data_IF_538630974003
#
_entry.id   IF_538630974003
#
_cell.length_a   1.000
_cell.length_b   1.000
_cell.length_c   1.000
_cell.angle_alpha   90.00
_cell.angle_beta   90.00
_cell.angle_gamma   90.00
#
_symmetry.space_group_name_H-M   'P 1'
#
loop_
_entity.id
_entity.type
_entity.pdbx_description
1 polymer ?
#
# COMPACT_ATOMS: atom_id res chain seq x y z
N UNK A 1 6.67 15.53 -34.55
CA UNK A 1 8.01 14.87 -35.09
C UNK A 1 8.01 13.17 -34.62
N UNK A 2 7.88 12.55 -35.67
CA UNK A 2 7.88 11.14 -35.63
C UNK A 2 8.72 10.39 -34.66
N UNK A 3 7.55 10.25 -33.90
CA UNK A 3 8.34 9.10 -32.83
C UNK A 3 8.24 7.92 -33.25
N UNK A 4 7.40 7.38 -34.14
CA UNK A 4 7.70 6.00 -35.04
C UNK A 4 8.71 5.44 -35.61
N UNK A 5 9.94 6.61 -35.53
CA UNK A 5 11.08 6.71 -36.67
C UNK A 5 12.18 6.77 -35.98
N UNK A 6 12.64 6.28 -35.12
CA UNK A 6 14.29 6.95 -34.24
C UNK A 6 15.14 6.13 -35.16
N UNK A 7 16.04 6.85 -34.81
CA UNK A 7 17.44 5.99 -35.98
C UNK A 7 18.00 5.07 -34.78
N UNK A 8 18.67 4.11 -35.03
CA UNK A 8 19.25 3.24 -34.34
C UNK A 8 20.56 3.70 -33.60
N UNK A 9 20.62 3.45 -32.39
CA UNK A 9 22.03 4.35 -31.55
C UNK A 9 23.25 4.44 -31.64
N UNK A 10 23.25 3.17 -32.82
CA UNK A 10 24.66 2.45 -33.29
C UNK A 10 25.03 3.22 -34.47
N UNK A 11 24.19 3.78 -35.07
CA UNK A 11 24.30 4.54 -36.59
C UNK A 11 24.62 5.89 -36.60
N UNK A 12 23.88 6.33 -35.34
CA UNK A 12 24.59 8.16 -34.63
C UNK A 12 25.86 8.41 -34.13
N UNK A 13 26.20 9.37 -33.97
CA UNK A 13 27.56 10.11 -34.04
C UNK A 13 28.12 9.70 -32.48
N UNK A 14 29.04 9.32 -31.84
CA UNK A 14 29.44 8.89 -30.17
C UNK A 14 28.68 10.03 -29.39
N UNK A 15 28.55 11.57 -29.81
CA UNK A 15 27.98 12.61 -28.71
C UNK A 15 26.70 12.71 -28.77
N UNK A 16 25.87 11.85 -30.05
CA UNK A 16 24.17 12.42 -29.50
C UNK A 16 23.68 10.56 -29.43
N UNK A 17 24.48 9.92 -28.55
CA UNK A 17 24.09 8.26 -28.45
C UNK A 17 23.42 8.25 -27.27
N UNK A 18 24.23 9.09 -26.33
CA UNK A 18 23.29 9.34 -24.97
C UNK A 18 22.02 10.21 -24.64
N UNK A 19 21.89 11.21 -25.46
CA UNK A 19 20.84 11.96 -25.62
C UNK A 19 19.48 10.60 -26.58
N UNK A 20 20.15 9.96 -27.37
CA UNK A 20 19.10 9.46 -28.25
C UNK A 20 18.89 8.04 -27.07
N UNK A 21 19.50 7.14 -26.39
CA UNK A 21 19.28 6.49 -25.63
C UNK A 21 18.49 6.47 -24.21
N UNK A 22 18.48 7.95 -23.66
CA UNK A 22 17.94 8.78 -22.92
C UNK A 22 16.24 8.82 -23.32
N UNK A 23 16.11 9.53 -24.43
CA UNK A 23 14.65 9.40 -25.54
C UNK A 23 13.95 7.81 -25.64
N UNK A 24 14.87 6.97 -25.92
CA UNK A 24 13.95 5.80 -26.10
C UNK A 24 13.66 5.06 -24.44
N UNK A 25 14.44 4.89 -23.97
CA UNK A 25 14.00 5.05 -22.36
C UNK A 25 12.90 5.51 -21.96
N UNK A 26 12.74 6.61 -22.08
CA UNK A 26 11.58 7.48 -22.00
C UNK A 26 10.14 6.97 -22.75
N UNK A 27 10.40 6.83 -24.01
CA UNK A 27 9.29 5.60 -24.53
C UNK A 27 9.05 4.66 -24.31
N UNK A 28 10.07 3.45 -23.93
CA UNK A 28 9.73 2.42 -22.72
C UNK A 28 9.14 2.24 -21.60
N UNK A 29 9.11 3.91 -21.17
CA UNK A 29 8.82 3.80 -19.62
C UNK A 29 7.16 4.45 -19.07
N UNK A 30 6.40 4.82 -20.15
CA UNK A 30 5.26 4.52 -20.05
C UNK A 30 4.19 3.11 -19.75
N UNK A 31 3.39 2.94 -19.14
CA UNK A 31 2.43 2.19 -19.06
C UNK A 31 2.17 1.62 -20.52
N UNK A 32 1.67 0.12 -20.13
CA UNK A 32 1.08 -0.53 -21.20
C UNK A 32 0.10 0.15 -22.22
N UNK A 33 -0.84 1.21 -21.34
CA UNK A 33 -1.78 1.61 -22.02
C UNK A 33 -1.79 3.09 -22.70
N UNK A 34 -0.13 3.41 -22.68
CA UNK A 34 0.17 4.61 -23.22
C UNK A 34 -0.30 4.49 -24.98
N UNK A 35 -0.60 5.80 -25.88
CA UNK A 35 -0.71 5.84 -27.05
C UNK A 35 0.52 5.05 -27.94
N UNK A 36 1.47 4.89 -27.36
CA UNK A 36 2.78 4.01 -28.27
C UNK A 36 2.21 2.58 -28.25
N UNK A 37 2.15 1.60 -29.51
CA UNK A 37 1.91 0.63 -29.94
C UNK A 37 2.84 -0.42 -28.88
N UNK A 38 2.65 -1.71 -28.14
CA UNK A 38 3.43 -2.58 -27.43
C UNK A 38 4.55 -2.63 -28.41
N UNK A 39 4.63 -3.50 -29.72
CA UNK A 39 5.03 -3.23 -30.84
C UNK A 39 6.17 -2.58 -31.09
N UNK A 40 6.29 -1.46 -30.66
CA UNK A 40 7.16 -0.03 -31.02
C UNK A 40 7.86 -0.02 -30.16
N UNK A 41 7.56 0.07 -28.63
CA UNK A 41 8.02 -0.10 -27.61
C UNK A 41 9.16 -1.52 -27.58
N UNK A 42 8.26 -2.43 -28.07
CA UNK A 42 9.06 -3.63 -28.45
C UNK A 42 10.56 -3.79 -28.41
N UNK A 43 10.61 -3.03 -30.19
CA UNK A 43 11.44 -3.27 -30.61
C UNK A 43 12.69 -2.22 -30.33
N UNK A 44 12.21 -0.72 -29.84
CA UNK A 44 13.12 -0.04 -28.96
C UNK A 44 13.65 -0.98 -27.73
N UNK A 45 13.49 -1.47 -27.21
CA UNK A 45 13.46 -2.18 -25.77
C UNK A 45 14.60 -3.23 -26.54
N UNK A 46 14.71 -3.95 -27.86
CA UNK A 46 15.61 -5.13 -28.40
C UNK A 46 16.43 -4.42 -28.33
N UNK A 47 16.71 -3.24 -29.20
CA UNK A 47 17.82 -2.23 -29.59
C UNK A 47 18.53 -1.68 -28.39
N UNK A 48 17.76 -1.45 -26.87
CA UNK A 48 18.47 -1.01 -25.41
C UNK A 48 19.22 -2.08 -25.38
N UNK A 49 18.70 -3.32 -25.22
CA UNK A 49 18.95 -4.53 -24.84
C UNK A 49 20.41 -4.82 -25.47
N UNK A 50 20.14 -5.06 -26.93
CA UNK A 50 21.83 -5.02 -27.78
C UNK A 50 22.77 -3.64 -27.69
N UNK A 51 22.11 -2.56 -27.11
CA UNK A 51 23.64 -1.30 -26.64
C UNK A 51 24.09 -1.37 -25.11
N UNK A 52 23.17 -2.05 -24.37
CA UNK A 52 23.61 -1.98 -23.07
C UNK A 52 25.13 -2.87 -23.10
N UNK A 53 25.21 -3.67 -23.16
CA UNK A 53 26.27 -4.29 -23.33
C UNK A 53 27.61 -3.24 -24.15
N UNK A 54 27.33 -2.75 -24.67
CA UNK A 54 28.25 -2.34 -25.46
C UNK A 54 29.17 -0.89 -24.02
N UNK A 55 28.18 -0.49 -23.19
CA UNK A 55 28.47 0.50 -22.24
C UNK A 55 29.70 -0.30 -21.01
N UNK A 56 30.78 0.19 -21.27
CA UNK A 56 31.50 0.31 -19.82
C UNK A 56 30.91 0.85 -18.43
N UNK A 57 29.90 2.20 -18.26
CA UNK A 57 29.37 2.35 -17.70
C UNK A 57 28.09 3.23 -18.04
N UNK A 58 27.09 3.19 -17.04
CA UNK A 58 26.00 3.90 -16.94
C UNK A 58 26.17 5.76 -16.37
N UNK A 59 25.76 6.11 -17.28
CA UNK A 59 26.14 7.61 -16.52
C UNK A 59 24.69 7.57 -15.35
N UNK A 60 24.61 8.60 -14.30
CA UNK A 60 23.62 8.61 -13.33
C UNK A 60 22.01 9.07 -13.60
N UNK A 61 22.10 9.66 -14.67
CA UNK A 61 21.08 9.89 -15.26
C UNK A 61 20.23 9.01 -16.21
N UNK A 62 20.56 8.45 -16.47
CA UNK A 62 20.40 6.47 -17.19
C UNK A 62 20.44 5.56 -16.80
N UNK A 63 20.78 5.64 -15.38
CA UNK A 63 20.73 4.77 -14.44
C UNK A 63 18.89 4.69 -13.77
N UNK A 64 19.06 6.29 -13.56
CA UNK A 64 18.01 7.37 -12.41
C UNK A 64 16.62 6.77 -13.90
N UNK A 65 16.66 6.73 -15.14
CA UNK A 65 16.06 6.31 -16.04
C UNK A 65 15.07 5.06 -16.48
N UNK A 66 16.41 4.11 -16.30
CA UNK A 66 16.51 2.31 -16.17
C UNK A 66 15.27 1.65 -15.47
N UNK A 67 15.99 2.72 -13.92
CA UNK A 67 14.70 2.80 -12.76
C UNK A 67 13.43 2.71 -12.93
N UNK A 68 12.94 3.84 -13.61
CA UNK A 68 12.02 4.59 -13.63
C UNK A 68 10.94 3.45 -15.03
N UNK A 69 11.43 3.55 -16.15
CA UNK A 69 11.25 2.53 -16.88
C UNK A 69 10.75 1.03 -16.51
N UNK A 70 11.86 0.04 -16.01
CA UNK A 70 11.36 -1.27 -15.32
C UNK A 70 10.56 -1.19 -14.28
N UNK A 71 10.32 -0.08 -13.23
CA UNK A 71 9.22 0.23 -12.36
C UNK A 71 7.85 0.63 -12.85
N UNK A 72 7.71 1.17 -14.15
CA UNK A 72 6.52 1.42 -14.63
C UNK A 72 6.05 0.36 -15.35
N UNK A 73 6.37 -0.81 -16.16
CA UNK A 73 6.32 -1.77 -16.92
C UNK A 73 6.38 -3.00 -15.96
N UNK A 74 7.06 -3.45 -14.97
CA UNK A 74 6.89 -4.53 -14.03
C UNK A 74 5.58 -4.08 -13.11
N UNK A 75 6.05 -3.10 -12.41
CA UNK A 75 5.13 -3.15 -10.99
C UNK A 75 3.71 -2.54 -11.51
N UNK A 76 2.64 -3.21 -12.03
CA UNK A 76 1.26 -3.25 -12.55
C UNK A 76 0.49 -4.00 -11.50
N UNK A 77 -0.45 -3.37 -11.63
CA UNK A 77 -1.66 -4.53 -10.90
C UNK A 77 -2.14 -5.64 -11.62
N UNK A 78 -1.71 -6.95 -11.55
CA UNK A 78 -2.24 -7.85 -12.32
C UNK A 78 -3.64 -7.62 -13.11
N UNK A 79 -3.79 -8.14 -14.11
CA UNK A 79 -5.17 -7.94 -14.99
C UNK A 79 -6.10 -8.49 -14.07
N UNK A 80 -7.09 -7.60 -13.55
CA UNK A 80 -8.24 -8.82 -13.09
C UNK A 80 -8.87 -9.40 -13.96
N UNK A 81 -8.81 -11.06 -13.20
CA UNK A 81 -9.70 -12.07 -13.85
C UNK A 81 -10.90 -11.76 -14.42
N UNK A 82 -11.91 -10.71 -14.31
CA UNK A 82 -12.71 -10.27 -14.75
C UNK A 82 -12.82 -9.63 -15.89
N UNK A 83 -11.71 -8.98 -16.51
CA UNK A 83 -11.53 -8.17 -17.70
C UNK A 83 -11.25 -8.98 -18.54
N UNK A 84 -11.61 -10.28 -19.00
CA UNK A 84 -11.67 -11.09 -20.22
C UNK A 84 -13.29 -12.03 -19.64
N UNK A 85 -13.56 -11.93 -18.66
CA UNK A 85 -14.98 -12.47 -18.78
C UNK A 85 -15.90 -11.18 -18.87
N UNK A 86 -16.48 -10.70 -19.73
CA UNK A 86 -17.32 -10.15 -20.21
C UNK A 86 -17.97 -10.63 -21.19
N UNK A 87 -17.94 -11.81 -22.43
CA UNK A 87 -18.51 -12.90 -23.20
C UNK A 87 -19.09 -14.21 -22.47
N UNK A 88 -18.77 -14.33 -21.48
CA UNK A 88 -19.78 -15.65 -20.81
C UNK A 88 -20.93 -14.98 -20.34
N UNK A 89 -22.42 -15.11 -21.11
CA UNK A 89 -23.17 -14.82 -20.87
C UNK A 89 -23.84 -16.48 -19.05
N UNK A 90 -24.02 -15.40 -18.13
CA UNK A 90 -24.67 -16.34 -16.97
C UNK A 90 -26.31 -16.89 -17.01
N UNK A 91 -25.85 -17.99 -17.94
CA UNK A 91 -26.89 -19.46 -17.72
C UNK A 91 -26.56 -20.47 -18.65
N UNK A 92 -25.80 -20.86 -17.63
CA UNK A 92 -26.20 -22.72 -17.05
C UNK A 92 -24.71 -22.62 -16.60
N UNK A 93 -25.63 -23.53 -15.25
CA UNK A 93 -24.66 -23.99 -14.00
C UNK A 93 -24.20 -25.40 -14.92
N UNK A 94 -23.19 -25.75 -15.23
CA UNK A 94 -22.38 -26.73 -15.67
C UNK A 94 -20.84 -26.72 -15.38
N UNK A 95 -20.30 -27.55 -14.51
CA UNK A 95 -19.19 -28.14 -14.70
C UNK A 95 -17.72 -27.13 -14.46
N UNK A 96 -17.18 -26.57 -13.33
CA UNK A 96 -15.89 -26.37 -13.26
C UNK A 96 -14.67 -27.74 -13.71
N UNK A 97 -14.46 -27.72 -14.25
CA UNK A 97 -13.53 -28.47 -14.72
C UNK A 97 -11.99 -27.92 -14.66
N UNK A 98 -11.25 -27.97 -14.01
CA UNK A 98 -10.01 -27.40 -13.39
C UNK A 98 -8.75 -27.91 -14.33
N UNK A 99 -9.09 -28.72 -15.27
CA UNK A 99 -8.15 -28.91 -16.74
C UNK A 99 -7.88 -28.05 -17.74
N UNK A 100 -9.21 -27.30 -17.74
CA UNK A 100 -9.45 -26.37 -19.02
C UNK A 100 -9.41 -25.52 -18.78
N UNK A 101 -8.88 -24.87 -17.98
CA UNK A 101 -8.09 -23.29 -18.08
C UNK A 101 -6.49 -23.44 -18.81
N UNK A 102 -6.78 -22.94 -19.73
CA UNK A 102 -5.85 -22.40 -21.09
C UNK A 102 -5.51 -21.44 -20.28
N UNK A 103 -3.95 -21.23 -19.82
CA UNK A 103 -3.11 -20.36 -19.35
C UNK A 103 -3.26 -19.21 -20.23
N UNK A 104 -4.35 -17.69 -19.53
CA UNK A 104 -4.33 -16.38 -20.09
C UNK A 104 -2.94 -16.13 -20.15
N UNK A 105 -2.20 -16.22 -21.26
CA UNK A 105 -1.15 -15.78 -21.63
C UNK A 105 -1.31 -14.50 -21.76
N UNK A 106 -1.21 -13.50 -21.08
CA UNK A 106 -0.98 -11.74 -20.98
C UNK A 106 -0.18 -11.41 -22.07
N UNK A 107 -1.02 -11.10 -23.01
CA UNK A 107 -0.48 -10.33 -24.56
C UNK A 107 0.47 -9.59 -24.43
N UNK A 108 0.74 -8.89 -23.20
CA UNK A 108 1.62 -8.59 -22.72
C UNK A 108 3.17 -9.23 -22.37
N UNK A 109 3.00 -10.59 -22.12
CA UNK A 109 4.17 -10.96 -21.66
C UNK A 109 5.22 -11.16 -22.52
N UNK A 110 5.02 -11.03 -23.86
CA UNK A 110 6.26 -11.01 -24.85
C UNK A 110 6.93 -9.61 -24.74
N UNK A 111 6.12 -8.40 -23.94
CA UNK A 111 6.87 -7.07 -24.25
C UNK A 111 7.49 -7.41 -22.34
N UNK A 112 6.96 -7.93 -21.60
CA UNK A 112 7.71 -8.42 -20.17
C UNK A 112 8.88 -8.83 -20.27
N UNK A 113 8.45 -10.16 -20.89
CA UNK A 113 10.06 -10.95 -21.05
C UNK A 113 11.34 -10.17 -21.38
N UNK A 114 11.15 -9.20 -22.65
CA UNK A 114 12.15 -8.14 -22.62
C UNK A 114 12.56 -6.89 -21.47
N UNK A 115 11.25 -6.70 -20.49
CA UNK A 115 11.99 -6.17 -19.67
C UNK A 115 12.87 -6.47 -18.61
N UNK A 116 12.13 -8.15 -18.22
CA UNK A 116 13.03 -8.66 -17.54
C UNK A 116 14.64 -9.10 -18.12
N UNK A 117 14.47 -9.39 -19.46
CA UNK A 117 16.02 -9.51 -20.04
C UNK A 117 16.70 -8.47 -19.74
N UNK A 118 15.94 -7.22 -19.99
CA UNK A 118 17.26 -5.59 -20.02
C UNK A 118 17.26 -6.03 -18.52
N UNK A 119 16.66 -5.85 -17.50
CA UNK A 119 17.01 -5.92 -15.98
C UNK A 119 17.91 -6.54 -15.20
N UNK A 120 17.73 -7.81 -16.01
CA UNK A 120 18.85 -8.78 -15.62
C UNK A 120 20.09 -8.40 -16.30
N UNK A 121 20.34 -7.89 -17.65
CA UNK A 121 21.68 -7.64 -18.50
C UNK A 121 22.23 -6.61 -17.91
N UNK A 122 21.56 -6.15 -17.47
CA UNK A 122 21.69 -4.25 -16.55
C UNK A 122 22.70 -4.70 -15.30
N UNK A 123 22.29 -5.78 -14.36
CA UNK A 123 22.76 -6.26 -12.96
C UNK A 123 24.27 -7.42 -13.11
N UNK A 124 23.74 -8.12 -14.44
CA UNK A 124 24.74 -9.35 -14.86
C UNK A 124 25.71 -8.17 -15.45
N UNK A 125 25.77 -7.54 -15.88
CA UNK A 125 27.15 -6.55 -16.59
C UNK A 125 27.84 -6.00 -15.48
N UNK A 126 26.81 -5.37 -14.27
CA UNK A 126 28.14 -4.73 -12.92
C UNK A 126 27.35 -3.57 -13.78
N UNK A 127 26.58 -3.42 -14.14
CA UNK A 127 26.61 -1.64 -14.83
C UNK A 127 25.66 -0.68 -13.73
N UNK A 128 25.13 -1.96 -12.66
CA UNK A 128 24.34 -0.74 -11.40
C UNK A 128 25.31 -1.16 -10.34
N UNK A 129 26.19 0.26 -10.12
CA UNK A 129 27.01 0.78 -8.85
C UNK A 129 26.26 0.04 -7.30
N UNK A 130 26.84 0.01 -6.67
CA UNK A 130 26.57 0.01 -5.12
C UNK A 130 25.64 1.47 -4.94
N UNK A 131 26.34 2.79 -4.91
CA UNK A 131 25.61 3.74 -4.80
C UNK A 131 24.76 4.27 -5.69
N UNK A 132 24.08 3.73 -6.55
CA UNK A 132 22.86 3.33 -7.28
C UNK A 132 22.05 2.07 -6.79
N UNK A 133 22.13 1.43 -6.75
CA UNK A 133 21.19 0.37 -5.42
C UNK A 133 21.19 0.96 -4.33
N UNK A 134 20.44 2.24 -4.10
CA UNK A 134 19.67 2.78 -3.13
C UNK A 134 18.91 1.64 -2.62
N UNK A 135 18.96 1.29 -1.13
CA UNK A 135 18.15 0.83 -0.82
C UNK A 135 16.40 0.75 -0.64
N UNK A 136 16.28 1.78 -1.45
CA UNK A 136 14.68 2.28 -2.29
C UNK A 136 14.75 1.11 -3.65
N UNK A 137 15.64 1.12 -4.14
CA UNK A 137 15.23 0.41 -5.79
C UNK A 137 15.15 -0.84 -5.36
N UNK A 138 15.83 -1.53 -4.85
CA UNK A 138 15.90 -2.80 -4.27
C UNK A 138 15.03 -3.06 -3.93
N UNK A 139 14.37 -2.30 -2.73
CA UNK A 139 13.09 -2.78 -1.58
C UNK A 139 12.28 -2.77 -2.38
N UNK A 140 12.30 -2.07 -4.16
CA UNK A 140 10.80 -1.49 -4.52
C UNK A 140 10.85 -2.67 -5.66
N UNK A 141 11.93 -3.22 -6.18
CA UNK A 141 12.25 -4.12 -7.07
C UNK A 141 11.84 -5.69 -6.75
N UNK A 142 12.08 -6.30 -5.57
CA UNK A 142 11.97 -7.54 -5.35
C UNK A 142 10.94 -7.83 -4.17
N UNK A 143 10.41 -6.91 -3.38
CA UNK A 143 9.31 -6.88 -2.31
C UNK A 143 8.38 -7.60 -2.88
N UNK A 144 7.90 -7.28 -3.68
CA UNK A 144 6.48 -8.28 -4.47
C UNK A 144 6.59 -9.43 -5.07
N UNK A 145 7.35 -9.39 -5.77
CA UNK A 145 7.61 -10.80 -6.17
C UNK A 145 8.71 -12.00 -4.65
N UNK A 146 9.04 -11.31 -3.90
CA UNK A 146 9.66 -12.51 -2.80
C UNK A 146 8.14 -12.74 -1.82
N UNK A 147 7.18 -11.45 -1.72
CA UNK A 147 6.57 -11.55 -0.78
C UNK A 147 4.85 -12.21 -1.47
N UNK A 148 5.40 -13.00 -2.77
CA UNK A 148 4.12 -13.12 -3.62
C UNK A 148 4.96 -14.47 -3.13
N UNK A 149 5.60 -15.02 -3.72
CA UNK A 149 6.74 -16.28 -3.18
C UNK A 149 6.26 -16.72 -2.09
N UNK A 150 6.52 -15.94 -0.70
CA UNK A 150 6.36 -16.11 0.20
C UNK A 150 4.80 -16.52 0.81
N UNK A 151 4.06 -15.64 -0.13
CA UNK A 151 2.52 -15.94 0.45
C UNK A 151 2.47 -17.46 -0.39
N UNK A 152 2.99 -17.77 -1.78
CA UNK A 152 2.50 -19.36 -2.04
C UNK A 152 3.59 -20.13 -0.99
N UNK A 153 4.76 -20.06 -0.64
CA UNK A 153 5.10 -21.16 0.53
C UNK A 153 4.23 -20.96 1.76
N UNK A 154 3.67 -19.91 2.17
CA UNK A 154 2.91 -20.37 3.52
C UNK A 154 1.55 -20.55 3.51
N UNK A 155 0.83 -20.41 1.70
CA UNK A 155 -0.56 -21.43 1.50
C UNK A 155 -0.09 -22.81 1.46
N UNK A 156 1.22 -23.47 1.00
CA UNK A 156 1.30 -24.50 0.81
C UNK A 156 1.85 -25.54 2.37
N UNK A 157 2.25 -24.78 3.16
CA UNK A 157 2.45 -24.98 4.37
C UNK A 157 1.92 -25.83 5.17
N UNK A 158 2.00 -26.53 6.19
CA UNK A 158 1.09 -27.48 6.63
C UNK A 158 1.00 -27.11 7.89
N UNK A 159 -0.23 -27.81 8.66
CA UNK A 159 -0.58 -27.30 10.38
C UNK A 159 0.38 -27.94 11.13
N UNK A 160 0.59 -27.88 11.44
CA UNK A 160 0.96 -26.38 12.53
C UNK A 160 1.43 -25.45 11.82
N UNK A 161 1.43 -24.46 12.59
CA UNK A 161 2.14 -23.09 12.03
C UNK A 161 3.80 -23.43 12.66
N UNK A 162 5.07 -23.38 11.90
CA UNK A 162 6.71 -23.70 12.58
C UNK A 162 6.60 -22.37 13.24
N UNK A 163 7.72 -22.45 14.13
CA UNK A 163 7.92 -21.04 15.12
C UNK A 163 8.61 -20.17 14.10
N UNK A 164 9.97 -20.91 13.00
CA UNK A 164 10.29 -20.05 12.17
C UNK A 164 9.13 -18.94 11.52
N UNK A 165 7.77 -18.80 11.20
CA UNK A 165 7.02 -18.91 10.23
C UNK A 165 6.35 -17.60 10.99
N UNK A 166 6.38 -17.77 12.33
CA UNK A 166 5.40 -16.95 13.50
C UNK A 166 6.68 -15.97 13.74
N UNK A 167 8.30 -16.45 14.00
CA UNK A 167 8.76 -14.97 13.68
C UNK A 167 9.04 -14.14 12.47
N UNK A 168 8.82 -14.87 11.47
CA UNK A 168 8.87 -14.52 10.03
C UNK A 168 7.84 -13.25 9.76
N UNK A 169 6.29 -13.87 10.17
CA UNK A 169 5.22 -12.68 10.58
C UNK A 169 5.25 -11.35 11.71
N UNK A 170 6.03 -12.10 12.89
CA UNK A 170 6.45 -10.93 13.93
C UNK A 170 7.49 -10.19 13.37
N UNK A 171 8.75 -10.19 12.62
CA UNK A 171 9.69 -9.91 13.03
C UNK A 171 9.78 -8.94 11.67
N UNK A 172 9.31 -9.41 10.43
CA UNK A 172 9.20 -9.32 9.22
C UNK A 172 8.56 -8.36 8.33
N UNK A 173 7.00 -9.01 8.38
CA UNK A 173 5.77 -8.72 7.55
C UNK A 173 5.26 -7.39 8.84
N UNK A 174 4.72 -7.95 9.79
CA UNK A 174 4.01 -6.82 10.76
C UNK A 174 5.59 -5.12 10.27
N UNK A 175 6.50 -5.37 10.86
CA UNK A 175 6.86 -4.16 10.95
C UNK A 175 7.02 -3.54 8.86
N UNK A 176 7.06 -4.17 8.11
CA UNK A 176 7.28 -3.72 6.92
C UNK A 176 5.42 -2.69 6.80
N UNK A 177 4.87 -3.01 7.58
CA UNK A 177 3.68 -1.71 7.47
C UNK A 177 4.17 -0.54 8.28
N UNK A 178 4.96 -0.52 8.45
CA UNK A 178 5.78 0.73 8.81
C UNK A 178 6.54 2.18 8.24
N UNK A 179 6.89 1.14 7.26
CA UNK A 179 7.75 1.74 6.26
C UNK A 179 7.12 2.87 5.08
N UNK A 180 7.92 3.82 4.67
CA UNK A 180 7.16 5.14 3.93
C UNK A 180 6.78 4.76 2.72
N UNK A 181 7.15 3.77 1.96
CA UNK A 181 6.90 3.11 0.52
C UNK A 181 5.96 1.76 0.92
N UNK A 182 5.17 1.10 2.08
CA UNK A 182 4.28 0.30 1.85
C UNK A 182 3.02 0.40 0.75
N UNK A 183 2.53 1.61 0.72
CA UNK A 183 1.65 1.30 -0.74
C UNK A 183 1.81 0.79 -2.08
N UNK A 184 3.17 0.66 -2.32
CA UNK A 184 3.86 -0.30 -3.13
C UNK A 184 3.82 -1.54 -3.44
N UNK A 185 3.66 -2.44 -2.29
CA UNK A 185 3.43 -3.52 -1.91
C UNK A 185 2.70 -3.80 -0.81
N UNK A 186 1.69 -3.04 -0.38
CA UNK A 186 0.32 -3.37 0.55
C UNK A 186 -0.45 -4.62 -0.11
N UNK A 187 -0.67 -4.46 -1.25
CA UNK A 187 -1.63 -5.97 -1.75
C UNK A 187 -0.66 -7.18 -1.45
N UNK A 188 0.51 -7.37 -1.51
CA UNK A 188 1.45 -8.63 -1.73
C UNK A 188 1.15 -9.29 -0.63
N UNK A 189 1.90 -7.78 0.52
CA UNK A 189 1.86 -8.24 1.81
C UNK A 189 0.50 -8.27 2.89
N UNK A 190 -0.73 -7.80 2.36
CA UNK A 190 -2.11 -8.07 2.66
C UNK A 190 -2.12 -9.42 2.87
N UNK A 191 -2.01 -9.96 1.59
CA UNK A 191 -2.19 -11.49 1.00
C UNK A 191 -1.16 -12.47 2.06
N UNK A 192 -0.23 -12.25 2.32
CA UNK A 192 1.16 -12.64 2.96
C UNK A 192 0.04 -13.18 4.65
N UNK A 193 -0.44 -11.38 5.17
CA UNK A 193 -0.99 -11.61 6.39
C UNK A 193 -2.53 -12.36 6.47
N UNK A 194 -3.00 -12.15 5.09
CA UNK A 194 -4.34 -13.40 5.11
C UNK A 194 -3.85 -14.76 4.96
N UNK A 195 -3.01 -15.16 4.44
CA UNK A 195 -2.31 -16.58 4.38
C UNK A 195 -2.24 -16.89 5.45
N UNK A 196 -1.55 -15.95 6.87
CA UNK A 196 -1.16 -16.86 7.71
C UNK A 196 -2.45 -16.40 8.87
N UNK A 197 -3.16 -15.84 8.95
CA UNK A 197 -4.60 -15.52 9.42
C UNK A 197 -5.38 -16.86 8.90
N UNK A 198 -5.72 -17.22 8.27
CA UNK A 198 -6.13 -18.40 7.19
C UNK A 198 -5.38 -19.85 7.58
N UNK A 199 -4.28 -19.96 7.89
CA UNK A 199 -3.39 -21.07 8.97
C UNK A 199 -3.74 -20.82 10.40
N UNK A 200 -4.16 -19.74 11.11
CA UNK A 200 -4.26 -19.93 12.78
C UNK A 200 -4.71 -18.19 12.71
N UNK A 201 -5.77 -18.90 13.01
CA UNK A 201 -6.96 -17.58 13.28
C UNK A 201 -6.81 -17.17 15.03
N UNK A 202 -5.58 -17.31 15.74
CA UNK A 202 -4.80 -17.10 17.02
C UNK A 202 -3.99 -15.34 16.46
N UNK A 203 -3.54 -15.35 15.46
CA UNK A 203 -2.65 -14.41 15.11
C UNK A 203 -3.08 -13.35 14.69
N UNK A 204 -4.81 -12.80 15.20
CA UNK A 204 -5.69 -12.41 14.66
C UNK A 204 -5.02 -11.01 15.62
N UNK A 205 -5.20 -11.43 17.00
CA UNK A 205 -4.90 -10.14 17.75
C UNK A 205 -3.10 -9.50 17.79
N UNK A 206 -1.93 -10.41 17.41
CA UNK A 206 -0.81 -10.20 17.15
C UNK A 206 -0.88 -9.30 15.75
N UNK A 207 -1.20 -9.73 14.97
CA UNK A 207 -1.73 -9.09 13.55
C UNK A 207 -2.09 -7.65 14.03
N UNK A 208 -3.41 -7.23 14.30
CA UNK A 208 -3.92 -6.27 14.81
C UNK A 208 -2.86 -5.23 15.61
N UNK A 209 -2.88 -5.93 16.89
CA UNK A 209 -1.62 -4.68 17.66
C UNK A 209 0.13 -4.68 16.93
N UNK A 210 0.43 -5.43 16.09
CA UNK A 210 1.67 -5.18 15.29
C UNK A 210 1.22 -4.34 14.60
N UNK A 211 0.42 -4.23 14.37
CA UNK A 211 0.25 -2.88 12.96
C UNK A 211 0.18 -1.73 13.28
N UNK A 212 -0.88 -1.69 14.15
CA UNK A 212 -1.71 -0.49 15.19
C UNK A 212 -1.16 -0.19 16.31
N UNK A 213 -0.07 -0.78 17.12
CA UNK A 213 0.38 -0.47 18.02
C UNK A 213 1.40 0.73 18.16
N UNK A 214 2.40 0.80 17.43
CA UNK A 214 3.17 2.20 16.89
C UNK A 214 2.38 3.42 16.84
N UNK A 215 3.30 3.97 18.49
CA UNK A 215 2.46 5.28 18.11
C UNK A 215 1.68 6.20 17.24
N UNK A 216 1.01 6.97 16.60
CA UNK A 216 0.60 7.95 15.85
C UNK A 216 1.63 8.28 14.47
N UNK A 217 2.62 7.54 14.02
CA UNK A 217 3.39 7.41 12.92
C UNK A 217 2.29 8.01 11.84
N UNK A 218 2.25 9.10 11.74
CA UNK A 218 1.70 9.87 10.37
C UNK A 218 2.47 9.44 8.81
N UNK A 219 1.38 8.25 8.68
CA UNK A 219 2.17 7.74 7.28
C UNK A 219 1.26 8.77 5.48
N UNK A 220 2.20 8.97 4.76
CA UNK A 220 1.73 9.13 4.10
C UNK A 220 -0.22 9.03 3.75
N UNK A 221 -0.90 10.01 2.96
CA UNK A 221 -2.42 9.42 2.52
C UNK A 221 -2.26 8.49 1.91
N UNK A 222 -1.68 8.21 0.54
CA UNK A 222 -1.30 7.02 0.38
C UNK A 222 -1.21 5.56 1.05
N UNK A 223 -0.58 5.18 1.67
CA UNK A 223 -0.22 4.35 2.88
C UNK A 223 -1.73 4.40 3.99
N UNK A 224 -2.03 5.35 4.40
CA UNK A 224 -2.79 5.51 5.10
C UNK A 224 -4.12 4.93 4.87
N UNK A 225 -4.92 4.76 3.12
CA UNK A 225 -5.90 4.49 2.93
C UNK A 225 -5.19 2.95 2.31
N UNK A 226 -4.37 2.22 1.82
CA UNK A 226 -3.89 0.99 2.16
C UNK A 226 -4.09 0.05 3.35
N UNK A 227 -3.63 1.20 4.39
CA UNK A 227 -3.59 0.39 5.55
C UNK A 227 -5.48 -0.02 5.62
N UNK A 228 -6.51 0.79 5.46
CA UNK A 228 -7.59 0.81 5.93
C UNK A 228 -8.26 0.14 5.31
N UNK A 229 -7.88 -0.55 3.87
CA UNK A 229 -8.03 -1.08 2.85
C UNK A 229 -7.82 -2.54 3.51
N UNK A 230 -6.48 -2.45 4.10
CA UNK A 230 -5.88 -4.23 4.61
C UNK A 230 -6.66 -3.98 6.00
N UNK A 231 -6.92 -3.46 6.93
CA UNK A 231 -7.45 -3.44 8.04
C UNK A 231 -9.30 -4.00 7.82
N UNK A 232 -9.56 -3.65 6.66
CA UNK A 232 -11.25 -4.11 6.30
C UNK A 232 -10.89 -5.68 6.22
N UNK A 233 -9.62 -5.97 5.42
CA UNK A 233 -9.75 -7.50 4.62
C UNK A 233 -9.15 -8.16 5.73
N UNK A 234 -8.20 -7.83 6.83
CA UNK A 234 -8.28 -8.72 7.89
C UNK A 234 -9.10 -8.68 8.98
N UNK A 235 -10.25 -7.69 9.25
CA UNK A 235 -11.32 -7.63 9.97
C UNK A 235 -12.58 -8.71 9.56
N UNK A 236 -12.86 -8.90 7.99
CA UNK A 236 -13.30 -9.43 7.34
C UNK A 236 -13.23 -11.09 7.41
N UNK A 237 -11.55 -11.63 7.92
CA UNK A 237 -11.26 -13.03 8.41
C UNK A 237 -11.72 -13.61 9.82
N UNK A 238 -10.92 -12.00 10.77
CA UNK A 238 -11.27 -12.10 12.12
C UNK A 238 -12.55 -12.35 12.83
N UNK A 239 -12.66 -13.42 14.02
CA UNK A 239 -13.95 -13.25 14.44
C UNK A 239 -14.13 -12.00 15.28
N UNK A 240 -15.42 -11.36 15.56
CA UNK A 240 -15.12 -9.77 15.98
C UNK A 240 -14.84 -9.94 17.85
N UNK A 241 -15.57 -11.48 18.32
CA UNK A 241 -15.75 -11.67 19.38
C UNK A 241 -14.14 -12.17 19.79
N UNK A 242 -13.02 -12.43 19.42
CA UNK A 242 -11.76 -12.99 19.84
C UNK A 242 -10.70 -11.60 19.99
N UNK A 243 -11.27 -10.68 19.26
CA UNK A 243 -10.48 -9.29 19.17
C UNK A 243 -10.53 -8.60 20.90
N UNK A 244 -9.17 -8.09 21.13
CA UNK A 244 -9.40 -8.15 22.71
C UNK A 244 -9.60 -6.98 22.78
N UNK A 245 -10.25 -5.96 23.77
CA UNK A 245 -10.84 -4.83 24.32
C UNK A 245 -9.65 -4.23 24.21
N UNK A 246 -8.49 -3.95 24.53
CA UNK A 246 -7.30 -2.84 23.72
C UNK A 246 -6.84 -2.94 22.24
N UNK A 247 -6.86 -3.64 21.75
CA UNK A 247 -6.74 -4.31 20.38
C UNK A 247 -7.69 -3.47 19.32
N UNK A 248 -9.23 -3.43 19.94
CA UNK A 248 -10.53 -2.77 19.40
C UNK A 248 -9.94 -1.17 19.83
N UNK A 249 -9.51 -0.78 20.84
CA UNK A 249 -9.19 0.17 20.94
C UNK A 249 -8.28 0.89 20.23
N UNK A 250 -7.12 0.19 19.95
CA UNK A 250 -6.49 0.61 18.50
C UNK A 250 -6.96 0.95 17.37
N UNK A 251 -7.92 0.21 16.69
CA UNK A 251 -8.69 0.05 16.03
C UNK A 251 -9.46 1.40 15.29
N UNK A 252 -10.28 1.37 16.38
CA UNK A 252 -11.43 2.28 16.92
C UNK A 252 -10.05 4.00 16.77
N UNK A 253 -9.15 3.99 17.85
CA UNK A 253 -8.27 5.69 17.35
C UNK A 253 -7.63 5.46 16.41
N UNK A 254 -6.99 4.62 15.15
CA UNK A 254 -6.66 4.39 14.00
C UNK A 254 -8.14 5.28 13.49
N UNK A 255 -9.63 4.90 13.37
CA UNK A 255 -10.08 4.86 12.42
C UNK A 255 -10.62 6.41 13.25
N UNK A 256 -10.73 7.03 14.05
CA UNK A 256 -11.00 8.17 14.78
C UNK A 256 -9.65 9.07 14.17
N UNK A 257 -8.30 9.01 14.24
CA UNK A 257 -7.38 10.17 13.51
C UNK A 257 -7.54 10.12 11.67
N UNK A 258 -7.88 9.26 11.08
CA UNK A 258 -8.49 8.91 10.20
C UNK A 258 -9.96 10.05 9.49
N UNK A 259 -10.23 9.76 10.27
CA UNK A 259 -11.99 11.14 10.07
C UNK A 259 -10.73 12.23 10.76
N UNK A 260 -10.27 12.70 11.53
CA UNK A 260 -9.51 13.58 11.19
C UNK A 260 -8.74 14.17 10.13
N UNK A 261 -8.27 13.63 9.59
CA UNK A 261 -7.27 13.65 8.68
C UNK A 261 -7.99 15.35 7.50
N UNK A 262 -7.00 15.21 6.93
CA UNK A 262 -7.16 16.71 6.04
C UNK A 262 -7.39 16.39 4.76
N UNK A 263 -6.89 14.55 4.39
CA UNK A 263 -7.01 14.68 2.98
C UNK A 263 -8.78 13.68 2.77
N UNK A 264 -9.01 14.19 1.91
CA UNK A 264 -11.10 13.63 1.58
C UNK A 264 -10.54 12.34 1.43
N UNK A 265 -9.83 11.71 0.73
CA UNK A 265 -10.31 10.60 -0.23
C UNK A 265 -9.68 9.32 1.75
N UNK A 266 -8.75 9.96 2.52
CA UNK A 266 -8.74 9.06 3.81
C UNK A 266 -10.07 8.93 4.76
N UNK A 267 -10.20 10.31 4.94
CA UNK A 267 -11.92 10.50 5.50
C UNK A 267 -12.95 9.90 5.08
N UNK A 268 -13.06 9.44 3.25
CA UNK A 268 -14.14 8.80 2.76
C UNK A 268 -14.01 7.50 2.72
N UNK A 269 -12.50 6.94 3.21
CA UNK A 269 -12.55 5.35 2.97
C UNK A 269 -12.53 4.77 4.63
N UNK A 270 -11.96 5.68 5.62
CA UNK A 270 -12.59 5.75 6.63
C UNK A 270 -14.25 5.82 7.18
N UNK A 271 -14.79 6.71 6.32
CA UNK A 271 -16.20 6.60 6.56
C UNK A 271 -17.04 5.63 6.24
N UNK A 272 -16.71 4.99 4.89
CA UNK A 272 -17.03 3.71 4.61
C UNK A 272 -16.61 2.70 5.37
N UNK A 273 -15.28 2.47 5.93
CA UNK A 273 -15.77 1.12 6.82
C UNK A 273 -16.70 1.59 7.70
N UNK A 274 -17.06 2.64 8.54
CA UNK A 274 -17.91 2.83 9.53
C UNK A 274 -19.71 2.74 8.89
N UNK A 275 -19.55 2.80 7.74
CA UNK A 275 -20.44 2.43 6.88
C UNK A 275 -20.88 0.52 6.93
N UNK A 276 -19.90 0.32 7.25
CA UNK A 276 -19.60 -1.65 6.71
C UNK A 276 -20.50 -2.72 7.92
N UNK A 277 -21.41 -3.22 7.77
CA UNK A 277 -22.12 -3.79 8.84
C UNK A 277 -21.34 -4.71 9.71
N UNK A 278 -20.39 -5.31 9.41
CA UNK A 278 -19.65 -6.38 10.30
C UNK A 278 -18.60 -4.79 11.14
N UNK A 279 -18.42 -4.00 10.91
CA UNK A 279 -17.50 -2.93 11.54
C UNK A 279 -18.75 -2.35 12.56
N UNK A 280 -20.31 -2.46 12.22
CA UNK A 280 -21.04 -1.35 13.07
C UNK A 280 -21.48 -2.35 14.11
N UNK A 281 -21.27 -3.88 13.79
CA UNK A 281 -21.70 -4.85 14.77
C UNK A 281 -20.37 -4.72 15.58
N UNK A 282 -19.12 -4.63 15.44
CA UNK A 282 -17.66 -4.69 16.35
C UNK A 282 -17.92 -3.48 17.49
N UNK A 283 -18.27 -2.40 16.70
CA UNK A 283 -19.00 -0.95 17.33
C UNK A 283 -19.95 -1.22 18.22
N UNK A 284 -20.89 -1.96 17.90
CA UNK A 284 -22.08 -2.15 18.52
C UNK A 284 -21.83 -2.53 19.91
N UNK A 285 -20.89 -3.90 19.65
CA UNK A 285 -20.33 -5.11 21.09
C UNK A 285 -19.56 -4.65 21.93
N UNK A 286 -18.83 -3.17 21.53
CA UNK A 286 -17.82 -2.62 22.22
C UNK A 286 -18.21 -0.83 22.74
N UNK A 287 -19.38 -0.59 22.75
CA UNK A 287 -19.40 0.46 22.78
C UNK A 287 -19.02 1.65 24.13
N UNK A 288 -18.65 0.74 24.93
CA UNK A 288 -17.54 1.88 25.89
C UNK A 288 -16.23 2.21 25.22
N UNK A 289 -15.77 1.86 24.08
CA UNK A 289 -14.63 2.34 23.60
C UNK A 289 -14.88 2.60 22.34
N UNK A 290 -15.87 2.21 21.67
CA UNK A 290 -16.01 3.02 20.26
C UNK A 290 -16.66 4.19 20.27
N UNK A 291 -17.63 4.60 21.45
CA UNK A 291 -18.40 5.69 21.52
C UNK A 291 -17.81 7.03 21.71
N UNK A 292 -16.67 7.16 22.61
CA UNK A 292 -15.86 8.26 22.94
C UNK A 292 -15.05 8.69 22.16
N UNK A 293 -14.72 7.38 21.21
CA UNK A 293 -13.56 7.82 19.63
C UNK A 293 -14.18 8.49 18.67
N UNK A 294 -15.35 7.33 17.87
CA UNK A 294 -15.80 7.92 16.96
C UNK A 294 -16.63 8.73 16.35
N UNK A 295 -17.91 8.95 17.72
CA UNK A 295 -18.71 9.69 17.36
C UNK A 295 -18.19 11.26 17.35
N UNK A 296 -17.18 11.93 18.05
CA UNK A 296 -16.87 12.91 18.29
C UNK A 296 -15.80 13.51 16.86
N UNK A 297 -15.71 12.22 16.46
CA UNK A 297 -14.59 12.49 15.17
C UNK A 297 -15.86 12.45 14.41
N UNK A 298 -16.66 12.14 14.08
CA UNK A 298 -17.77 11.79 12.96
C UNK A 298 -18.57 13.33 13.16
N UNK A 299 -19.12 13.48 14.14
CA UNK A 299 -19.50 15.32 14.01
C UNK A 299 -18.71 15.92 13.95
N UNK A 300 -17.55 16.21 13.77
CA UNK A 300 -16.16 16.70 13.63
C UNK A 300 -16.04 17.04 12.41
N UNK A 301 -15.77 15.73 11.69
CA UNK A 301 -16.46 15.69 10.05
C UNK A 301 -17.40 16.37 9.75
N UNK A 302 -18.64 16.33 10.00
CA UNK A 302 -19.95 16.78 9.61
C UNK A 302 -20.23 18.50 9.75
N UNK A 303 -19.44 19.11 10.63
CA UNK A 303 -19.43 20.32 11.06
C UNK A 303 -18.03 21.37 10.90
N UNK A 304 -17.15 20.27 9.86
CA UNK A 304 -15.92 21.03 9.45
C UNK A 304 -16.54 21.35 8.08
N UNK A 305 -16.51 23.05 7.87
CA UNK A 305 -16.93 23.97 6.73
C UNK A 305 -15.98 23.78 5.04
N UNK A 306 -14.86 23.10 5.65
CA UNK A 306 -13.79 23.04 4.57
C UNK A 306 -14.08 21.90 3.57
N UNK A 307 -14.62 20.96 4.10
CA UNK A 307 -15.29 19.42 3.35
C UNK A 307 -16.14 19.72 2.20
N UNK A 308 -16.09 18.73 0.79
CA UNK A 308 -16.76 19.07 0.06
C UNK A 308 -18.07 18.34 1.03
N UNK A 309 -19.54 18.95 -0.36
CA UNK A 309 -20.66 18.29 -0.12
C UNK A 309 -20.80 16.95 0.29
N UNK A 310 -19.78 16.53 -0.78
CA UNK A 310 -20.21 14.72 -0.81
C UNK A 310 -19.80 14.31 0.50
N UNK A 311 -18.29 14.47 1.28
CA UNK A 311 -17.73 14.51 2.58
C UNK A 311 -18.47 14.32 3.37
N UNK A 312 -19.48 15.55 3.78
CA UNK A 312 -20.06 16.16 4.69
C UNK A 312 -21.82 15.15 4.54
N UNK A 313 -22.30 15.11 3.40
CA UNK A 313 -23.65 14.21 3.17
C UNK A 313 -23.59 12.63 3.35
N UNK A 314 -21.72 12.25 2.64
CA UNK A 314 -21.36 10.71 3.54
C UNK A 314 -21.52 10.43 4.74
N UNK A 315 -20.91 11.26 6.06
CA UNK A 315 -20.51 11.72 6.87
C UNK A 315 -22.28 11.39 7.74
N UNK A 316 -23.14 12.21 7.60
CA UNK A 316 -24.05 12.53 7.41
C UNK A 316 -25.46 11.46 8.02
N UNK A 317 -24.83 10.73 6.07
CA UNK A 317 -25.49 9.20 6.33
C UNK A 317 -25.29 8.21 7.22
N UNK A 318 -23.83 8.12 7.00
CA UNK A 318 -23.44 7.36 8.18
C UNK A 318 -23.80 7.45 9.99
N UNK A 319 -24.09 8.68 10.25
CA UNK A 319 -24.74 9.32 11.74
C UNK A 319 -25.77 8.43 11.77
N UNK A 320 -26.25 9.18 10.52
CA UNK A 320 -27.87 8.98 10.80
C UNK A 320 -28.27 7.24 10.62
N UNK A 321 -27.73 6.90 10.11
CA UNK A 321 -28.23 5.28 9.32
C UNK A 321 -27.53 4.30 10.32
N UNK A 322 -26.22 4.42 10.68
CA UNK A 322 -25.16 3.34 11.16
C UNK A 322 -25.00 3.95 12.78
N UNK A 323 -25.13 5.04 13.45
CA UNK A 323 -24.46 5.83 14.81
C UNK A 323 -25.66 6.44 14.54
N UNK A 324 -26.89 5.98 14.77
CA UNK A 324 -28.15 7.24 15.32
C UNK A 324 -28.46 7.19 16.89
N UNK A 325 -27.92 8.26 17.22
CA UNK A 325 -28.09 8.60 19.05
C UNK A 325 -29.87 8.28 19.68
N UNK A 326 -30.50 8.13 18.87
CA UNK A 326 -32.04 7.16 19.30
C UNK A 326 -31.89 6.24 19.32
N UNK A 327 -30.72 5.32 18.96
CA UNK A 327 -30.93 4.22 19.31
C UNK A 327 -30.03 3.66 20.34
N UNK A 328 -30.71 3.04 21.10
CA UNK A 328 -30.18 2.39 22.57
C UNK A 328 -28.95 2.22 22.58
N UNK A 329 -27.96 1.25 21.89
CA UNK A 329 -27.18 0.90 21.39
C UNK A 329 -25.82 1.79 21.25
N UNK A 330 -26.39 3.19 21.03
CA UNK A 330 -25.65 4.72 20.93
C UNK A 330 -25.65 5.58 21.90
N UNK A 331 -26.95 5.42 22.92
CA UNK A 331 -26.97 6.33 23.46
C UNK A 331 -26.20 6.80 25.01
N UNK A 332 -25.35 5.18 25.21
CA UNK A 332 -24.45 5.14 26.23
C UNK A 332 -23.46 6.94 25.71
N UNK A 333 -23.36 7.43 24.50
CA UNK A 333 -22.33 8.43 24.22
C UNK A 333 -22.97 9.63 24.33
N UNK A 334 -23.84 9.83 24.82
CA UNK A 334 -25.11 11.59 25.31
C UNK A 334 -24.05 11.00 26.69
N UNK A 335 -24.49 10.23 27.45
CA UNK A 335 -24.25 10.58 29.05
C UNK A 335 -22.52 11.13 29.26
N UNK A 336 -21.79 9.83 28.35
CA UNK A 336 -20.34 10.20 28.26
C UNK A 336 -19.71 11.58 28.13
N UNK A 337 -20.04 12.14 26.68
CA UNK A 337 -19.39 13.06 26.09
C UNK A 337 -19.53 14.61 27.08
N UNK A 338 -20.76 14.48 27.95
CA UNK A 338 -20.91 15.92 28.91
C UNK A 338 -19.93 16.03 29.64
N UNK A 339 -19.43 14.39 30.50
CA UNK A 339 -17.86 15.02 31.31
C UNK A 339 -16.89 14.71 30.67
N UNK A 340 -16.72 14.39 29.19
CA UNK A 340 -15.11 14.67 29.00
C UNK A 340 -15.28 15.60 27.74
N UNK A 341 -15.92 16.19 27.78
CA UNK A 341 -16.42 17.85 27.17
C UNK A 341 -14.89 18.94 27.18
N UNK A 342 -14.53 18.70 28.73
CA UNK A 342 -13.77 19.20 29.39
C UNK A 342 -12.34 18.44 28.89
N UNK A 343 -11.99 17.96 28.53
CA UNK A 343 -10.52 16.85 28.78
C UNK A 343 -10.26 16.73 27.12
N UNK A 344 -10.90 16.15 26.33
CA UNK A 344 -10.42 15.94 25.13
C UNK A 344 -10.50 16.42 24.21
N UNK A 345 -10.45 18.24 23.92
CA UNK A 345 -10.12 18.83 23.15
C UNK A 345 -8.86 19.37 23.45
N UNK A 346 -8.13 18.88 24.83
CA UNK A 346 -6.78 19.66 24.85
C UNK A 346 -5.85 18.12 24.18
N UNK A 347 -6.07 16.92 24.52
CA UNK A 347 -5.31 15.98 23.44
C UNK A 347 -5.29 15.57 22.35
N UNK A 348 -5.55 16.10 21.72
CA UNK A 348 -6.26 16.11 20.25
C UNK A 348 -5.83 17.18 19.60
N UNK A 349 -5.43 18.13 19.73
CA UNK A 349 -5.40 19.06 19.21
C UNK A 349 -3.82 20.10 19.38
N UNK A 350 -3.07 19.62 20.21
CA UNK A 350 -1.62 19.76 20.76
C UNK A 350 -1.01 18.70 21.21
N UNK A 351 -0.69 18.26 20.27
CA UNK A 351 0.76 17.20 20.01
C UNK A 351 1.71 16.92 18.71
N UNK A 352 0.92 18.32 18.22
CA UNK A 352 2.17 18.43 16.38
C UNK A 352 2.91 19.55 16.88
N UNK A 353 3.54 20.53 17.65
CA UNK A 353 4.02 21.52 17.59
C UNK A 353 4.95 22.40 18.85
N UNK A 354 5.49 21.31 19.76
CA UNK A 354 6.32 21.37 20.15
C UNK A 354 7.57 20.62 21.48
N UNK A 355 7.93 19.70 20.33
CA UNK A 355 9.15 18.35 20.48
C UNK A 355 9.89 18.48 19.32
N UNK A 356 10.09 19.47 18.48
CA UNK A 356 11.02 19.62 17.39
C UNK A 356 12.37 20.38 17.64
N UNK A 357 12.18 21.09 18.79
CA UNK A 357 13.37 21.77 18.81
C UNK A 357 13.54 21.25 20.63
N UNK A 358 14.60 20.39 21.17
CA UNK A 358 15.64 20.81 22.16
C UNK A 358 16.28 18.98 22.07
N UNK A 359 17.21 18.72 20.86
CA UNK A 359 17.92 17.99 20.95
C UNK A 359 19.10 17.87 20.24
N UNK A 360 19.53 19.20 19.93
CA UNK A 360 20.75 19.18 19.36
C UNK A 360 21.53 20.44 20.27
N UNK A 361 22.48 19.72 21.32
CA UNK A 361 23.79 20.68 21.55
C UNK A 361 23.83 19.91 22.74
N UNK A 362 24.55 18.64 23.09
CA UNK A 362 25.46 18.29 24.64
C UNK A 362 26.35 17.76 23.52
N UNK A 363 27.02 17.48 23.31
CA UNK A 363 28.66 16.61 23.13
C UNK A 363 29.76 17.70 22.43
N UNK A 364 30.85 17.83 23.93
CA UNK A 364 31.56 18.46 23.25
C UNK A 364 31.98 20.22 23.95
N UNK A 365 32.56 20.34 24.99
CA UNK A 365 34.10 21.02 25.04
C UNK A 365 33.91 21.71 26.16
N UNK A 366 35.31 21.07 26.85
CA UNK A 366 36.54 21.49 27.87
C UNK A 366 36.02 22.26 29.34
N UNK A 367 36.66 21.55 30.40
CA UNK A 367 37.87 22.14 31.00
C UNK A 367 37.98 23.60 31.05
N UNK A 368 37.74 24.15 32.28
CA UNK A 368 38.78 24.45 32.86
C UNK A 368 37.94 25.59 34.26
N UNK A 369 39.14 25.66 35.55
CA UNK A 369 39.29 26.86 36.09
C UNK A 369 38.03 26.39 37.26
N UNK A 370 37.59 26.69 38.26
CA UNK A 370 38.76 26.84 39.58
C UNK A 370 38.58 26.39 40.75
#
# INVERSE_FOLDING_TARGET
MDEDNLPRIRDVPVKKRHELFMKKLRLCSGSLETIIPIGTKLEILKELLDYVPSLDSLPDDAVRQIKEMVAANIFRPFPSPSAHVSDINYETDELYDPEVKRPLVEESWFFLRHVYQFLRHVVDAGLLRDDHTEDSFVKTLAVCPLLSFANDRIRESRVPLLAENRMFLERVLIPMHKISSYSIYSRCLSQCMLAFLAMDSELDNLMIRGIFSGGQRSLRSTCEIELLDELKSLMTHTLLGRITPSNAELVFRRIGKCLTSLHAMVVTKALNILKWPRFILFAKQRKQVSVPIIMPALENVGNQFLWDNNVRELAARVREKSYNENDADWQFGRRTRRRKRWSCYATYAFDDSLNFFIDTNHFSDDKHRK
#
